data_IF_458271994111
#
_entry.id   IF_458271994111
#
_cell.length_a   1.000
_cell.length_b   1.000
_cell.length_c   1.000
_cell.angle_alpha   90.00
_cell.angle_beta   90.00
_cell.angle_gamma   90.00
#
_symmetry.space_group_name_H-M   'P 1'
#
loop_
_entity.id
_entity.type
_entity.pdbx_description
1 polymer ?
#
# COMPACT_ATOMS: atom_id res chain seq x y z
N UNK A 1 30.29 -32.03 10.07
CA UNK A 1 29.31 -30.69 10.10
C UNK A 1 30.26 -30.11 10.05
N UNK A 2 30.52 -29.47 9.69
CA UNK A 2 31.37 -27.80 9.59
C UNK A 2 30.21 -26.76 10.36
N UNK A 3 31.26 -25.94 11.65
CA UNK A 3 30.73 -25.36 12.38
C UNK A 3 30.61 -23.78 11.89
N UNK A 4 29.13 -23.40 11.65
CA UNK A 4 28.80 -22.40 11.30
C UNK A 4 29.56 -21.45 11.37
N UNK A 5 30.56 -20.47 11.26
CA UNK A 5 31.36 -19.51 11.44
C UNK A 5 31.00 -18.34 11.56
N UNK A 6 29.44 -17.96 11.37
CA UNK A 6 28.39 -16.95 11.97
C UNK A 6 27.44 -17.49 13.35
N UNK A 7 27.29 -18.47 13.70
CA UNK A 7 26.60 -18.86 14.67
C UNK A 7 26.34 -17.92 16.06
N UNK A 8 28.25 -17.65 16.20
CA UNK A 8 28.47 -17.09 17.75
C UNK A 8 27.79 -15.76 17.82
N UNK A 9 27.76 -14.97 16.46
CA UNK A 9 27.71 -13.45 16.60
C UNK A 9 26.17 -13.70 15.84
N UNK A 10 25.69 -14.01 15.27
CA UNK A 10 23.96 -14.05 14.73
C UNK A 10 23.31 -13.62 15.24
N UNK A 11 23.05 -13.92 16.86
CA UNK A 11 22.01 -13.07 17.62
C UNK A 11 22.34 -11.60 18.53
N UNK A 12 23.45 -11.35 18.67
CA UNK A 12 23.45 -9.62 18.67
C UNK A 12 23.64 -8.92 17.75
N UNK A 13 24.00 -10.08 16.56
CA UNK A 13 24.05 -8.89 15.07
C UNK A 13 22.43 -9.05 14.68
N UNK A 14 21.45 -9.94 14.69
CA UNK A 14 20.17 -10.03 14.54
C UNK A 14 19.17 -8.79 15.53
N UNK A 15 19.62 -9.00 16.81
CA UNK A 15 19.11 -7.75 17.83
C UNK A 15 19.76 -6.49 17.30
N UNK A 16 20.87 -6.26 16.57
CA UNK A 16 21.24 -4.60 16.51
C UNK A 16 20.27 -4.34 15.16
N UNK A 17 20.10 -5.47 14.10
CA UNK A 17 19.20 -5.05 13.42
C UNK A 17 17.88 -4.62 12.95
N UNK A 18 17.67 -5.67 13.97
CA UNK A 18 16.42 -5.94 14.00
C UNK A 18 15.36 -4.46 15.21
N UNK A 19 16.54 -3.71 16.07
CA UNK A 19 16.25 -2.06 16.59
C UNK A 19 16.20 -1.19 16.11
N UNK A 20 17.82 -1.35 15.26
CA UNK A 20 18.01 -0.28 14.70
C UNK A 20 17.87 0.19 13.04
N UNK A 21 17.75 -0.67 12.44
CA UNK A 21 17.41 -0.98 10.75
C UNK A 21 16.31 -1.21 10.29
N UNK A 22 15.40 -1.33 10.93
CA UNK A 22 14.28 -1.76 10.49
C UNK A 22 13.76 -1.68 9.22
N UNK A 23 13.69 -0.38 8.80
CA UNK A 23 13.53 0.58 7.61
C UNK A 23 14.30 -0.44 6.67
N UNK A 24 15.57 -0.15 6.57
CA UNK A 24 16.84 -1.45 5.71
C UNK A 24 16.50 -2.43 5.50
N UNK A 25 16.29 -3.42 6.72
CA UNK A 25 15.20 -4.52 6.39
C UNK A 25 14.11 -4.92 5.44
N UNK A 26 12.89 -3.59 5.84
CA UNK A 26 11.87 -3.39 4.70
C UNK A 26 12.35 -3.36 3.50
N UNK A 27 13.82 -2.34 2.88
CA UNK A 27 14.11 -1.71 1.68
C UNK A 27 14.98 -3.22 0.93
N UNK A 28 15.53 -4.32 1.59
CA UNK A 28 16.18 -5.39 1.11
C UNK A 28 15.25 -6.18 0.92
N UNK A 29 14.01 -6.07 1.58
CA UNK A 29 12.42 -7.21 0.86
C UNK A 29 12.38 -7.10 -0.01
N UNK A 30 11.83 -5.58 -0.05
CA UNK A 30 11.45 -4.68 -1.39
C UNK A 30 12.17 -5.02 -2.59
N UNK A 31 13.58 -4.51 -2.55
CA UNK A 31 14.34 -4.95 -3.41
C UNK A 31 14.79 -5.88 -4.09
N UNK A 32 14.81 -6.93 -2.89
CA UNK A 32 14.81 -8.88 -3.61
C UNK A 32 14.05 -9.15 -3.96
N UNK A 33 12.47 -8.85 -3.91
CA UNK A 33 11.29 -9.63 -4.50
C UNK A 33 10.48 -8.35 -4.97
N UNK A 34 10.77 -8.50 -6.59
CA UNK A 34 10.33 -7.40 -7.16
C UNK A 34 8.90 -7.43 -7.26
N UNK A 35 8.58 -8.26 -8.04
CA UNK A 35 6.86 -8.99 -7.82
C UNK A 35 6.22 -8.46 -6.31
N UNK A 36 6.78 -7.84 -5.33
CA UNK A 36 5.90 -7.59 -4.06
C UNK A 36 4.79 -6.33 -4.68
N UNK A 37 3.07 -6.40 -4.04
CA UNK A 37 2.39 -5.24 -4.84
C UNK A 37 2.89 -3.92 -4.33
N UNK A 38 3.65 -4.11 -2.60
CA UNK A 38 3.96 -3.14 -2.17
C UNK A 38 5.09 -3.46 -0.90
N UNK A 39 6.12 -2.60 -0.28
CA UNK A 39 6.62 -2.65 0.64
C UNK A 39 6.25 -3.64 1.72
N UNK A 40 6.51 -3.93 2.18
CA UNK A 40 6.27 -4.81 3.86
C UNK A 40 6.06 -3.94 4.88
N UNK A 41 5.05 -3.99 5.80
CA UNK A 41 4.86 -2.91 7.15
C UNK A 41 6.20 -2.97 7.99
N UNK A 42 6.24 -4.40 7.86
CA UNK A 42 7.39 -4.85 8.80
C UNK A 42 8.41 -5.81 8.23
N UNK A 43 9.70 -5.93 8.66
CA UNK A 43 10.85 -7.11 8.69
C UNK A 43 11.57 -7.01 9.53
N UNK A 44 12.10 -8.34 9.84
CA UNK A 44 12.68 -8.89 11.06
C UNK A 44 13.80 -9.71 10.52
N UNK A 45 14.87 -9.54 10.70
CA UNK A 45 15.44 -11.10 10.72
C UNK A 45 15.93 -11.75 11.99
N UNK A 46 15.61 -12.96 10.99
CA UNK A 46 15.22 -14.48 11.91
C UNK A 46 16.20 -15.33 12.07
N UNK A 47 17.08 -15.33 11.03
CA UNK A 47 18.78 -16.16 11.22
C UNK A 47 19.24 -15.66 10.18
N UNK A 48 20.77 -15.80 10.41
CA UNK A 48 22.12 -15.63 9.75
C UNK A 48 23.20 -17.09 9.85
N UNK A 49 23.24 -17.33 8.85
CA UNK A 49 24.30 -18.05 8.59
C UNK A 49 25.37 -17.95 7.78
N UNK A 50 26.21 -18.66 7.23
CA UNK A 50 27.91 -18.04 6.18
C UNK A 50 27.16 -18.10 4.91
N UNK A 51 26.04 -18.23 4.56
CA UNK A 51 25.88 -18.20 3.22
C UNK A 51 24.51 -16.81 2.82
N UNK A 52 24.08 -16.55 3.77
CA UNK A 52 22.77 -15.49 3.80
C UNK A 52 22.81 -15.30 5.60
N UNK A 53 21.18 -14.94 4.96
CA UNK A 53 20.29 -14.49 6.03
C UNK A 53 18.91 -14.61 5.38
N UNK A 54 17.69 -14.89 6.73
CA UNK A 54 16.66 -14.50 6.35
C UNK A 54 15.75 -13.96 7.21
N UNK A 55 15.01 -13.16 6.29
CA UNK A 55 13.82 -12.65 6.60
C UNK A 55 12.75 -12.77 6.66
N UNK A 56 11.79 -12.29 8.08
CA UNK A 56 10.33 -12.86 8.21
C UNK A 56 9.66 -11.42 8.03
N UNK A 57 9.02 -10.94 6.85
CA UNK A 57 8.18 -9.42 6.53
C UNK A 57 6.41 -10.12 6.62
N UNK A 58 6.11 -8.71 6.84
CA UNK A 58 4.29 -8.56 6.94
C UNK A 58 4.67 -7.52 6.16
N UNK A 59 3.07 -8.35 5.07
CA UNK A 59 2.13 -7.56 4.08
C UNK A 59 0.67 -7.32 4.90
N UNK A 60 0.56 -6.41 4.62
CA UNK A 60 -0.67 -5.64 4.95
C UNK A 60 -1.43 -5.22 3.69
N UNK A 61 -2.39 -6.51 3.63
CA UNK A 61 -3.10 -6.55 2.52
C UNK A 61 -5.01 -5.94 2.32
N UNK A 62 -5.06 -5.62 3.31
CA UNK A 62 -6.33 -4.53 3.74
C UNK A 62 -6.48 -3.91 4.85
N UNK A 63 -6.67 -2.66 5.03
CA UNK A 63 -6.50 -2.14 6.49
C UNK A 63 -8.11 -2.56 7.34
N UNK A 64 -9.14 -3.13 6.59
CA UNK A 64 -10.19 -3.46 7.11
C UNK A 64 -10.29 -5.08 7.57
N UNK A 65 -10.05 -6.04 6.82
CA UNK A 65 -9.77 -7.54 6.58
C UNK A 65 -8.68 -8.04 7.35
N UNK A 66 -7.16 -7.36 7.04
CA UNK A 66 -6.02 -7.89 7.91
C UNK A 66 -5.17 -6.46 8.30
N UNK A 67 -5.41 -6.01 8.86
CA UNK A 67 -4.87 -4.80 9.53
C UNK A 67 -3.60 -5.32 10.04
N UNK A 68 -3.48 -6.75 10.56
CA UNK A 68 -2.13 -7.30 11.36
C UNK A 68 -1.11 -7.47 9.93
N UNK A 69 -1.44 -7.70 9.02
CA UNK A 69 -0.48 -8.54 7.98
C UNK A 69 0.04 -9.86 7.48
N UNK A 70 -0.26 -10.83 6.47
CA UNK A 70 0.63 -11.85 6.60
C UNK A 70 1.71 -11.58 6.63
N UNK A 71 2.39 -13.00 7.24
CA UNK A 71 3.80 -12.87 7.56
C UNK A 71 4.38 -14.14 6.24
N UNK A 72 5.25 -13.62 5.79
CA UNK A 72 6.32 -14.18 4.75
C UNK A 72 7.75 -14.48 4.81
N UNK A 73 8.21 -14.98 4.62
CA UNK A 73 9.75 -15.40 4.60
C UNK A 73 10.55 -14.73 3.24
N UNK A 74 11.87 -14.75 3.31
CA UNK A 74 12.57 -14.24 2.14
C UNK A 74 14.17 -14.61 2.47
N UNK A 75 14.88 -15.45 1.75
CA UNK A 75 16.10 -15.55 2.34
C UNK A 75 17.12 -14.69 1.19
N UNK A 76 17.57 -13.81 1.81
CA UNK A 76 19.09 -12.74 1.02
C UNK A 76 20.41 -13.88 1.47
N UNK A 77 20.88 -14.28 0.41
CA UNK A 77 22.50 -14.71 0.03
C UNK A 77 23.45 -13.27 0.63
N UNK A 78 24.54 -13.87 0.65
CA UNK A 78 25.54 -13.04 0.86
C UNK A 78 26.58 -13.55 -0.19
N UNK A 79 26.93 -12.61 -0.86
CA UNK A 79 27.59 -13.01 -2.22
C UNK A 79 29.10 -12.10 -2.31
N UNK A 80 30.49 -12.24 -1.78
CA UNK A 80 30.98 -13.85 -1.78
C UNK A 80 30.48 -14.37 -0.48
N UNK A 81 30.12 -15.63 -0.35
CA UNK A 81 30.22 -16.54 1.02
C UNK A 81 31.12 -16.29 1.81
N UNK A 82 30.66 -15.66 3.30
CA UNK A 82 31.07 -15.18 4.77
C UNK A 82 32.15 -16.48 5.29
N UNK A 83 33.47 -16.09 5.05
CA UNK A 83 34.75 -16.96 5.55
C UNK A 83 34.85 -16.90 7.11
N UNK A 84 35.30 -15.37 7.42
CA UNK A 84 34.84 -14.75 8.91
C UNK A 84 33.84 -14.10 9.47
N UNK A 85 33.35 -14.25 10.82
CA UNK A 85 32.28 -13.73 11.26
C UNK A 85 32.80 -11.98 12.08
N UNK A 86 33.75 -11.35 11.83
CA UNK A 86 33.79 -10.02 11.84
C UNK A 86 33.31 -10.05 10.37
N UNK A 87 33.40 -10.26 9.56
CA UNK A 87 32.81 -9.38 7.87
C UNK A 87 31.42 -9.52 7.77
N UNK A 88 30.74 -10.66 8.85
CA UNK A 88 29.26 -10.42 9.05
C UNK A 88 28.67 -9.09 9.10
N UNK A 89 28.73 -8.48 9.69
CA UNK A 89 28.04 -7.47 10.37
C UNK A 89 27.98 -6.15 9.43
N UNK A 90 29.06 -6.29 8.47
CA UNK A 90 29.75 -4.86 7.34
C UNK A 90 29.10 -5.44 6.35
N UNK A 91 28.99 -6.58 6.35
CA UNK A 91 28.30 -7.15 4.70
C UNK A 91 26.83 -6.68 4.72
N UNK A 92 26.16 -7.53 5.83
CA UNK A 92 24.66 -6.80 5.88
C UNK A 92 24.59 -5.12 6.18
N UNK A 93 25.00 -4.61 6.49
CA UNK A 93 25.30 -2.98 6.52
C UNK A 93 25.17 -2.77 5.23
N UNK A 94 26.41 -3.22 4.25
CA UNK A 94 26.52 -2.81 3.21
C UNK A 94 25.51 -3.05 2.18
N UNK A 95 24.58 -4.24 1.99
CA UNK A 95 23.69 -4.48 1.44
C UNK A 95 22.05 -4.13 2.22
N UNK A 96 21.96 -3.23 3.52
CA UNK A 96 20.83 -2.43 4.12
C UNK A 96 21.09 -1.22 3.05
N UNK A 97 22.78 -0.74 2.78
CA UNK A 97 22.68 0.69 2.56
C UNK A 97 22.74 0.57 1.20
N UNK A 98 23.14 -0.26 0.10
CA UNK A 98 22.69 -0.34 -0.86
C UNK A 98 21.27 -0.29 -1.46
N UNK A 99 20.57 -1.39 -0.50
CA UNK A 99 18.86 -1.76 -0.49
C UNK A 99 18.51 0.47 -0.82
N UNK A 100 19.20 0.71 0.29
CA UNK A 100 18.29 1.66 0.88
C UNK A 100 18.57 3.09 -0.34
N UNK A 101 20.06 3.23 -0.90
CA UNK A 101 20.07 4.52 -1.55
C UNK A 101 19.28 3.80 -3.21
N UNK A 102 18.75 2.50 -3.45
CA UNK A 102 18.70 1.99 -4.68
C UNK A 102 16.93 2.58 -4.29
N UNK A 103 16.55 2.04 -3.17
CA UNK A 103 14.81 3.01 -2.40
C UNK A 103 14.64 4.52 -2.37
N UNK A 104 16.26 5.01 -2.21
CA UNK A 104 15.94 6.49 -2.07
C UNK A 104 16.21 7.21 -4.05
N UNK A 105 17.06 6.29 -4.61
CA UNK A 105 17.36 7.02 -6.36
C UNK A 105 16.51 7.10 -7.15
N UNK A 106 15.42 5.15 -7.17
CA UNK A 106 14.64 4.95 -8.24
C UNK A 106 13.81 3.89 -7.95
N UNK A 107 13.02 4.28 -6.68
CA UNK A 107 11.95 3.24 -6.99
C UNK A 107 10.73 3.97 -7.95
N UNK A 108 9.95 3.27 -8.97
CA UNK A 108 8.92 3.38 -9.39
C UNK A 108 7.99 4.02 -8.83
N UNK A 109 6.87 4.48 -8.80
CA UNK A 109 5.48 4.37 -8.18
C UNK A 109 4.86 3.76 -8.96
N UNK A 110 4.39 2.69 -7.49
CA UNK A 110 3.60 1.35 -7.68
C UNK A 110 1.89 1.92 -7.52
N UNK A 111 1.02 0.99 -8.34
CA UNK A 111 0.03 1.01 -8.26
C UNK A 111 -0.39 -0.70 -7.33
N UNK A 112 -1.81 -0.18 -6.58
CA UNK A 112 -2.17 -1.40 -5.88
C UNK A 112 -3.63 -1.03 -5.79
N UNK A 113 -4.55 -1.87 -6.36
CA UNK A 113 -6.19 -1.65 -6.52
C UNK A 113 -6.42 -1.99 -4.99
N UNK A 114 -6.87 -0.92 -4.34
CA UNK A 114 -7.57 -0.79 -2.54
C UNK A 114 -8.78 -2.24 -2.41
N UNK A 115 -8.57 -3.03 -1.83
CA UNK A 115 -9.49 -3.94 -1.70
C UNK A 115 -10.95 -3.99 -1.42
N UNK A 116 -11.42 -2.67 -0.66
CA UNK A 116 -12.58 -2.18 -0.40
C UNK A 116 -12.90 -1.14 -1.51
N UNK A 117 -12.35 -0.92 -2.91
CA UNK A 117 -12.89 -0.16 -3.50
C UNK A 117 -14.01 -0.87 -4.62
N UNK A 118 -14.34 -2.10 -4.22
CA UNK A 118 -16.02 -2.45 -4.42
C UNK A 118 -16.86 -1.94 -3.87
N UNK A 119 -16.88 -1.47 -2.71
CA UNK A 119 -17.48 -1.08 -1.67
C UNK A 119 -18.10 0.67 -1.87
N UNK A 120 -16.25 1.11 -1.82
CA UNK A 120 -16.74 2.29 -2.66
C UNK A 120 -17.83 2.58 -3.77
N UNK A 121 -17.15 1.64 -4.87
CA UNK A 121 -18.08 2.03 -5.99
C UNK A 121 -19.96 1.45 -5.97
N UNK A 122 -19.92 0.53 -4.89
CA UNK A 122 -21.55 0.47 -5.02
C UNK A 122 -21.96 1.17 -3.94
N UNK A 123 -21.05 2.09 -2.99
CA UNK A 123 -21.94 2.93 -1.95
C UNK A 123 -21.97 4.45 -3.02
N UNK A 124 -21.05 5.11 -3.33
CA UNK A 124 -21.46 6.00 -5.40
C UNK A 124 -22.27 5.98 -6.13
N UNK A 125 -22.51 4.63 -6.70
CA UNK A 125 -23.73 4.00 -7.60
C UNK A 125 -24.96 3.76 -6.25
N UNK A 126 -24.85 3.46 -5.24
CA UNK A 126 -26.34 3.71 -4.22
C UNK A 126 -26.59 4.91 -4.58
N UNK A 127 -25.88 6.00 -4.65
CA UNK A 127 -26.29 7.23 -3.72
C UNK A 127 -27.07 7.91 -5.29
N UNK A 128 -25.90 7.81 -6.67
CA UNK A 128 -26.07 8.44 -7.46
C UNK A 128 -28.11 7.88 -8.08
N UNK A 129 -28.49 6.62 -7.82
CA UNK A 129 -29.27 6.08 -7.60
C UNK A 129 -30.05 6.32 -7.07
N UNK A 130 -30.35 6.68 -5.48
CA UNK A 130 -31.29 7.26 -4.54
C UNK A 130 -31.07 8.66 -4.92
N UNK A 131 -30.29 9.14 -5.68
CA UNK A 131 -30.73 10.61 -6.40
C UNK A 131 -31.47 10.79 -7.53
N UNK A 132 -31.47 9.66 -8.72
CA UNK A 132 -31.42 9.60 -9.58
C UNK A 132 -32.64 8.29 -9.88
N UNK A 133 -33.74 8.87 -9.52
CA UNK A 133 -35.03 7.34 -8.95
C UNK A 133 -35.07 6.87 -10.91
N UNK A 134 -35.38 8.01 -11.54
CA UNK A 134 -35.22 7.87 -12.96
C UNK A 134 -34.27 6.49 -13.60
N UNK A 135 -33.43 7.19 -13.69
CA UNK A 135 -31.97 6.17 -13.62
C UNK A 135 -32.27 4.81 -13.05
N UNK A 136 -32.45 4.98 -12.03
CA UNK A 136 -32.60 3.70 -11.33
C UNK A 136 -33.62 2.50 -12.01
N UNK A 137 -34.67 3.09 -12.17
CA UNK A 137 -35.88 2.36 -12.84
C UNK A 137 -35.62 1.87 -14.40
N UNK A 138 -34.53 2.81 -15.36
CA UNK A 138 -33.80 2.63 -16.56
C UNK A 138 -33.02 1.31 -16.28
N UNK A 139 -32.48 1.11 -15.73
CA UNK A 139 -31.32 0.12 -15.21
C UNK A 139 -32.14 -1.04 -14.76
N UNK A 140 -32.84 -1.15 -13.79
CA UNK A 140 -33.50 -2.46 -13.30
C UNK A 140 -34.56 -2.53 -14.10
N UNK A 141 -35.10 -2.26 -14.93
CA UNK A 141 -35.82 -2.64 -16.38
C UNK A 141 -35.11 -3.75 -16.83
N UNK A 142 -33.95 -3.98 -16.61
CA UNK A 142 -32.79 -4.99 -17.62
C UNK A 142 -31.89 -5.93 -16.72
N UNK A 143 -32.52 -5.95 -15.22
CA UNK A 143 -31.96 -6.55 -14.25
C UNK A 143 -32.79 -7.54 -13.68
N UNK A 144 -32.97 -8.92 -14.24
CA UNK A 144 -34.06 -9.95 -13.95
C UNK A 144 -34.02 -10.36 -12.41
N UNK A 145 -33.32 -9.72 -11.64
CA UNK A 145 -33.36 -10.07 -10.13
C UNK A 145 -32.94 -8.99 -9.14
N UNK A 146 -33.67 -9.49 -8.18
CA UNK A 146 -33.49 -8.10 -7.07
C UNK A 146 -33.72 -6.47 -7.22
N UNK A 147 -34.45 -6.21 -8.30
CA UNK A 147 -34.49 -5.17 -8.57
C UNK A 147 -35.62 -4.44 -7.63
N UNK A 148 -36.13 -4.88 -7.46
CA UNK A 148 -37.68 -4.62 -6.82
C UNK A 148 -37.42 -4.42 -5.49
N UNK A 149 -36.46 -5.41 -4.81
CA UNK A 149 -36.01 -5.15 -3.08
C UNK A 149 -35.04 -3.92 -3.87
N UNK A 150 -34.22 -3.76 -4.14
CA UNK A 150 -33.23 -2.59 -4.47
C UNK A 150 -34.43 -1.42 -4.62
N UNK A 151 -35.40 -1.12 -5.13
CA UNK A 151 -35.83 -0.21 -5.26
C UNK A 151 -36.65 0.34 -4.23
N UNK A 152 -37.14 -0.81 -3.29
CA UNK A 152 -38.52 -0.63 -2.46
C UNK A 152 -37.28 0.12 -1.20
N UNK A 153 -35.44 -0.40 -1.15
CA UNK A 153 -34.98 -0.08 0.03
C UNK A 153 -34.86 1.67 -0.52
N UNK A 154 -34.41 1.72 -1.56
CA UNK A 154 -34.06 3.20 -2.37
C UNK A 154 -35.23 3.97 -1.87
N UNK A 155 -36.21 3.68 -2.28
CA UNK A 155 -38.02 4.22 -1.36
C UNK A 155 -38.23 4.65 -0.50
N UNK A 156 -37.81 3.59 0.82
CA UNK A 156 -37.42 3.69 2.04
C UNK A 156 -36.60 4.42 2.42
N UNK A 157 -35.21 4.69 1.93
CA UNK A 157 -33.86 5.82 2.07
C UNK A 157 -35.04 7.68 1.84
N UNK A 158 -34.91 7.25 0.64
CA UNK A 158 -35.72 8.74 0.38
C UNK A 158 -36.80 9.20 1.03
N UNK A 159 -37.65 8.68 1.71
CA UNK A 159 -38.89 8.91 2.61
C UNK A 159 -38.43 9.17 3.87
N UNK A 160 -37.31 8.82 3.98
CA UNK A 160 -36.71 9.69 5.18
C UNK A 160 -35.70 10.69 5.13
N UNK A 161 -35.49 11.25 3.66
CA UNK A 161 -34.69 11.80 3.79
C UNK A 161 -35.32 13.32 3.73
N UNK A 162 -34.73 14.25 4.18
CA UNK A 162 -35.71 15.71 4.27
C UNK A 162 -35.90 15.81 2.43
N UNK A 163 -36.93 16.46 1.99
CA UNK A 163 -36.16 16.37 0.31
C UNK A 163 -36.20 15.40 -0.47
N UNK A 164 -36.27 14.16 -0.03
CA UNK A 164 -36.69 13.29 -0.55
C UNK A 164 -34.98 13.14 -1.52
N UNK A 165 -35.44 13.00 -2.80
CA UNK A 165 -33.81 12.62 -3.61
C UNK A 165 -32.84 13.92 -3.73
N UNK A 166 -34.00 14.97 -3.72
CA UNK A 166 -33.35 16.24 -4.24
C UNK A 166 -31.90 16.06 -2.94
N UNK A 167 -32.18 16.10 -1.75
CA UNK A 167 -30.97 16.08 -0.64
C UNK A 167 -29.72 15.24 -1.02
N UNK A 168 -30.37 14.21 -1.41
CA UNK A 168 -29.10 12.76 -2.15
C UNK A 168 -28.70 13.33 -2.83
N UNK A 169 -29.24 14.15 -4.09
CA UNK A 169 -28.55 14.56 -5.30
C UNK A 169 -27.68 15.93 -5.14
N UNK A 170 -28.19 16.80 -4.16
CA UNK A 170 -27.51 17.65 -3.41
C UNK A 170 -25.97 17.22 -2.83
N UNK A 171 -25.83 15.98 -1.89
CA UNK A 171 -25.08 15.77 -1.27
C UNK A 171 -24.30 14.96 -2.34
N UNK A 172 -24.87 13.97 -3.28
CA UNK A 172 -23.85 13.28 -4.58
C UNK A 172 -23.29 14.22 -5.28
N UNK A 173 -24.05 15.87 -5.44
CA UNK A 173 -23.06 16.38 -6.10
C UNK A 173 -21.64 17.02 -5.29
N UNK A 174 -21.90 17.34 -4.24
CA UNK A 174 -20.74 17.73 -3.00
C UNK A 174 -19.56 17.07 -2.99
N UNK A 175 -19.95 15.86 -2.99
CA UNK A 175 -19.13 14.51 -2.83
C UNK A 175 -18.17 14.19 -4.08
N UNK A 176 -18.81 14.48 -5.24
CA UNK A 176 -18.39 14.43 -6.52
C UNK A 176 -17.25 15.60 -6.31
N UNK A 177 -17.37 16.91 -6.55
CA UNK A 177 -16.76 18.06 -6.37
C UNK A 177 -15.38 17.77 -5.58
N UNK A 178 -15.56 17.34 -4.33
CA UNK A 178 -14.85 17.05 -3.85
C UNK A 178 -13.93 16.31 -3.73
N UNK A 179 -14.53 14.95 -4.15
CA UNK A 179 -12.99 13.72 -5.03
C UNK A 179 -12.68 14.56 -6.43
N UNK A 180 -13.68 15.35 -7.17
CA UNK A 180 -12.55 16.04 -8.28
C UNK A 180 -11.14 16.67 -7.55
N UNK A 181 -11.48 17.18 -7.21
CA UNK A 181 -10.62 18.41 -6.00
C UNK A 181 -9.40 17.26 -5.63
N UNK A 182 -10.27 16.25 -4.64
CA UNK A 182 -8.39 15.30 -4.53
C UNK A 182 -8.19 14.35 -5.08
N UNK A 183 -8.36 14.34 -6.25
CA UNK A 183 -8.54 13.70 -7.79
C UNK A 183 -7.36 14.29 -8.11
N UNK A 184 -7.38 15.25 -7.90
CA UNK A 184 -6.76 16.23 -9.15
C UNK A 184 -5.40 16.78 -8.39
N UNK A 185 -5.37 16.99 -6.49
CA UNK A 185 -4.44 16.47 -5.72
C UNK A 185 -3.49 15.25 -5.93
N UNK A 186 -3.98 14.40 -5.90
CA UNK A 186 -3.11 13.15 -6.74
C UNK A 186 -2.83 12.87 -7.14
N UNK A 187 -3.11 13.81 -8.42
CA UNK A 187 -2.41 13.49 -9.15
C UNK A 187 -1.54 14.49 -9.58
N UNK A 188 -1.48 16.13 -8.92
CA UNK A 188 -0.30 16.57 -8.95
C UNK A 188 0.79 15.53 -8.11
N UNK A 189 0.17 15.31 -6.98
CA UNK A 189 1.02 14.81 -5.64
C UNK A 189 2.05 13.57 -6.28
N UNK A 190 1.09 12.32 -6.83
CA UNK A 190 1.33 11.16 -7.50
C UNK A 190 2.53 11.32 -8.72
N UNK A 191 2.40 12.15 -9.20
CA UNK A 191 3.23 13.18 -10.82
C UNK A 191 4.72 13.74 -10.28
N UNK A 192 4.38 14.54 -9.06
CA UNK A 192 5.65 15.44 -8.10
C UNK A 192 6.78 14.02 -7.89
N UNK A 193 6.04 12.48 -7.27
CA UNK A 193 6.77 11.64 -6.69
C UNK A 193 7.11 10.89 -7.95
N UNK A 194 7.20 10.94 -9.18
CA UNK A 194 7.42 9.94 -10.93
C UNK A 194 6.29 9.16 -11.05
N UNK A 195 5.21 9.19 -10.95
CA UNK A 195 4.55 8.24 -11.54
C UNK A 195 3.82 8.94 -12.74
N UNK A 196 3.92 8.46 -13.71
CA UNK A 196 3.65 8.50 -15.10
C UNK A 196 2.81 7.55 -16.21
N UNK A 197 2.30 7.89 -17.23
CA UNK A 197 1.07 7.10 -17.81
C UNK A 197 -0.21 6.45 -17.31
N UNK A 198 -0.32 4.94 -17.66
CA UNK A 198 -0.78 3.69 -16.81
C UNK A 198 -1.48 4.21 -15.07
N UNK A 199 0.20 4.65 -14.72
CA UNK A 199 -0.20 4.34 -12.85
C UNK A 199 -0.84 5.47 -12.37
N UNK A 200 -0.38 7.01 -13.16
CA UNK A 200 -1.37 8.01 -12.62
C UNK A 200 -2.49 8.07 -12.86
N UNK A 201 -3.22 7.52 -14.39
CA UNK A 201 -4.26 7.59 -14.48
C UNK A 201 -4.87 6.36 -13.38
N UNK A 202 -4.39 5.70 -13.00
CA UNK A 202 -5.04 4.79 -11.99
C UNK A 202 -5.12 5.18 -10.58
N UNK A 203 -4.14 5.66 -9.93
CA UNK A 203 -4.37 6.38 -8.95
C UNK A 203 -5.07 7.90 -8.84
N UNK A 204 -5.39 8.27 -9.89
CA UNK A 204 -6.59 9.73 -10.25
C UNK A 204 -7.72 8.99 -10.03
N UNK A 205 -8.28 7.90 -10.70
CA UNK A 205 -9.45 7.13 -10.85
C UNK A 205 -9.82 6.37 -9.45
N UNK A 206 -9.11 5.77 -9.17
CA UNK A 206 -8.90 5.54 -7.52
C UNK A 206 -9.20 6.37 -6.71
N UNK A 207 -8.66 7.53 -6.51
CA UNK A 207 -8.58 8.66 -5.79
C UNK A 207 -10.40 9.50 -5.89
N UNK A 208 -10.68 9.70 -7.26
CA UNK A 208 -12.06 10.07 -7.38
C UNK A 208 -13.12 9.04 -6.83
N UNK A 209 -12.88 7.45 -6.49
CA UNK A 209 -14.19 6.69 -5.92
C UNK A 209 -13.67 7.14 -4.87
N UNK A 210 -12.63 6.62 -4.14
CA UNK A 210 -12.03 6.03 -2.50
C UNK A 210 -12.50 7.47 -2.07
N UNK A 211 -11.70 8.63 -2.58
CA UNK A 211 -11.59 9.69 -1.80
C UNK A 211 -10.35 9.86 -0.96
N UNK A 212 -10.06 10.62 -0.15
CA UNK A 212 -8.66 10.93 0.43
C UNK A 212 -7.77 10.03 1.33
N UNK A 213 -8.65 8.68 1.94
CA UNK A 213 -8.19 7.58 2.24
C UNK A 213 -7.07 6.85 1.24
N UNK A 214 -7.07 7.26 -0.01
CA UNK A 214 -6.46 6.60 -0.81
C UNK A 214 -4.77 7.28 -1.27
N UNK A 215 -4.75 8.54 -0.56
CA UNK A 215 -3.60 8.91 -0.05
C UNK A 215 -2.57 8.22 0.94
N UNK A 216 -3.56 7.31 1.87
CA UNK A 216 -2.84 6.37 2.84
C UNK A 216 -2.44 5.26 2.09
N UNK A 217 -2.93 5.06 0.98
CA UNK A 217 -2.85 3.48 0.08
C UNK A 217 -1.51 4.18 -0.51
N UNK A 218 -1.50 4.87 -1.39
CA UNK A 218 -0.53 6.05 -1.80
C UNK A 218 0.99 5.66 -1.12
N UNK A 219 1.20 6.24 0.07
CA UNK A 219 2.15 6.58 0.71
C UNK A 219 2.54 4.92 1.62
N UNK A 220 1.71 4.03 1.67
CA UNK A 220 1.96 3.18 2.26
C UNK A 220 2.82 1.67 1.09
N UNK A 221 2.48 2.37 -0.28
CA UNK A 221 3.13 1.70 -1.16
C UNK A 221 4.15 2.13 -1.68
N UNK A 222 4.10 3.32 -2.09
CA UNK A 222 5.20 4.42 -2.19
C UNK A 222 6.01 5.57 -1.48
N UNK A 223 5.95 4.59 -0.11
CA UNK A 223 7.25 5.25 0.80
C UNK A 223 7.79 5.88 0.57
N UNK A 224 7.53 7.75 0.83
CA UNK A 224 9.24 8.29 1.09
C UNK A 224 9.77 8.19 2.10
N UNK A 225 11.09 8.50 1.71
CA UNK A 225 12.28 8.81 2.60
C UNK A 225 12.12 9.92 3.73
N UNK A 226 11.87 9.96 4.99
CA UNK A 226 11.49 11.35 5.26
C UNK A 226 12.37 12.78 4.88
N UNK A 227 12.51 13.38 4.67
CA UNK A 227 13.42 14.42 3.91
C UNK A 227 14.28 14.89 5.44
N UNK A 228 14.23 14.34 6.66
CA UNK A 228 14.91 14.31 7.73
C UNK A 228 16.16 13.52 7.24
N UNK A 229 16.25 12.70 6.52
CA UNK A 229 16.87 11.60 6.47
C UNK A 229 17.88 12.14 4.77
N UNK A 230 17.25 12.86 3.78
CA UNK A 230 18.17 13.60 3.13
C UNK A 230 19.00 14.69 3.47
N UNK A 231 18.30 15.20 4.84
CA UNK A 231 19.68 16.68 4.93
C UNK A 231 20.85 15.77 6.25
N UNK A 232 20.76 14.97 6.47
CA UNK A 232 21.70 14.08 7.29
C UNK A 232 23.34 13.78 6.28
N UNK A 233 23.28 14.41 5.15
CA UNK A 233 24.28 13.92 4.34
C UNK A 233 25.79 14.29 5.22
N UNK A 234 25.45 13.31 6.41
CA UNK A 234 27.32 12.94 7.50
C UNK A 234 27.59 11.38 7.09
N UNK A 235 28.82 12.02 5.86
CA UNK A 235 29.47 10.64 5.64
C UNK A 235 30.20 10.39 6.95
#
# INVERSE_FOLDING_TARGET
>A
MASDPVASRAEPIMSHMNRDHKDSMIAIVAHRIPSLPHPPKSAKMISIDANGFTLEYKLITSLFWNPSGEKKKVRVPFSPIIKDQTEVRQRIIDIANDAEQKRKRNYPVKYSVPRDLPIWILLHASMFFIANPDAFKTVSAKIPFGASILQSVFDQIRSRLPNGAASMAWLHRWIVRAHLGEAALMAFYSYTRGARGLVLIQWVFTQFVVGFTTFFNFNKINASVPARDAASGKH
#
